data_IF_953918265461
#
_entry.id   IF_953918265461
#
_cell.length_a   1.000
_cell.length_b   1.000
_cell.length_c   1.000
_cell.angle_alpha   90.00
_cell.angle_beta   90.00
_cell.angle_gamma   90.00
#
_symmetry.space_group_name_H-M   'P 1'
#
loop_
_entity.id
_entity.type
_entity.pdbx_description
1 polymer ?
#
# COMPACT_ATOMS: atom_id res chain seq x y z
N UNK A 1 -5.92 -9.88 -12.01
CA UNK A 1 -4.32 -9.49 -12.42
C UNK A 1 -4.10 -8.84 -11.62
N UNK A 2 -2.60 -8.38 -11.27
CA UNK A 2 -2.05 -7.32 -10.58
C UNK A 2 -1.16 -6.36 -12.03
N UNK A 3 -2.14 -4.99 -11.49
CA UNK A 3 -1.18 -3.82 -12.54
C UNK A 3 0.20 -3.34 -11.97
N UNK A 4 1.05 -2.66 -12.51
CA UNK A 4 2.14 -2.09 -12.50
C UNK A 4 2.55 -1.05 -12.38
N UNK A 5 2.80 0.35 -12.09
CA UNK A 5 2.97 1.32 -12.25
C UNK A 5 4.54 1.61 -11.73
N UNK A 6 5.44 2.48 -12.53
CA UNK A 6 6.45 3.22 -11.90
C UNK A 6 6.61 4.70 -11.71
N UNK A 7 7.08 5.17 -10.69
CA UNK A 7 6.91 6.88 -10.45
C UNK A 7 8.69 7.44 -10.06
N UNK A 8 8.59 8.35 -10.26
CA UNK A 8 10.19 8.97 -9.78
C UNK A 8 10.38 8.70 -8.61
N UNK A 9 9.30 9.08 -7.40
CA UNK A 9 9.58 9.34 -6.00
C UNK A 9 8.10 8.36 -5.45
N UNK A 10 8.81 8.35 -4.01
CA UNK A 10 7.41 7.61 -3.00
C UNK A 10 6.26 8.45 -3.00
N UNK A 11 6.29 10.27 -3.20
CA UNK A 11 5.41 10.69 -2.97
C UNK A 11 4.33 10.74 -4.14
N UNK A 12 5.12 10.72 -5.24
CA UNK A 12 3.90 10.61 -6.32
C UNK A 12 3.35 9.26 -6.34
N UNK A 13 4.67 7.86 -6.09
CA UNK A 13 3.72 6.63 -6.47
C UNK A 13 2.60 6.81 -4.98
N UNK A 14 2.74 7.21 -4.15
CA UNK A 14 1.42 7.67 -3.25
C UNK A 14 0.24 8.10 -3.22
N UNK A 15 0.49 9.48 -3.95
CA UNK A 15 -0.37 10.26 -4.40
C UNK A 15 -1.08 9.19 -5.75
N UNK A 16 -0.65 9.00 -6.65
CA UNK A 16 -1.08 8.05 -7.55
C UNK A 16 -1.71 6.42 -6.76
N UNK A 17 -1.57 6.02 -5.30
CA UNK A 17 -1.80 4.80 -5.11
C UNK A 17 -3.47 4.98 -4.03
N UNK A 18 -3.15 6.50 -3.57
CA UNK A 18 -4.08 7.08 -2.92
C UNK A 18 -5.12 7.43 -4.25
N UNK A 19 -4.92 8.17 -5.19
CA UNK A 19 -6.51 8.54 -6.48
C UNK A 19 -6.95 7.29 -6.97
N UNK A 20 -6.15 6.23 -7.56
CA UNK A 20 -6.43 5.15 -7.87
C UNK A 20 -7.27 4.41 -6.40
N UNK A 21 -7.10 4.31 -5.38
CA UNK A 21 -8.00 3.96 -4.81
C UNK A 21 -9.38 4.71 -4.35
N UNK A 22 -9.31 6.00 -4.66
CA UNK A 22 -10.75 6.61 -4.63
C UNK A 22 -11.41 6.55 -5.83
N UNK A 23 -10.77 6.72 -7.11
CA UNK A 23 -11.25 6.48 -7.98
C UNK A 23 -12.67 4.77 -7.91
N UNK A 24 -11.18 4.10 -7.40
CA UNK A 24 -12.10 2.83 -7.46
C UNK A 24 -12.74 1.98 -6.80
N UNK A 25 -12.31 3.00 -5.24
CA UNK A 25 -13.10 2.66 -4.01
C UNK A 25 -14.75 3.43 -3.85
N UNK A 26 -14.64 4.40 -4.37
CA UNK A 26 -15.82 5.39 -4.69
C UNK A 26 -15.57 6.31 -3.93
N UNK A 27 -14.16 6.95 -3.57
CA UNK A 27 -13.88 8.21 -2.87
C UNK A 27 -13.11 7.85 -1.77
N UNK A 28 -12.56 8.75 -0.74
CA UNK A 28 -11.43 8.73 0.37
C UNK A 28 -11.51 7.81 0.74
N UNK A 29 -10.39 6.92 1.50
CA UNK A 29 -10.24 5.76 2.26
C UNK A 29 -11.74 5.88 3.74
N UNK A 30 -11.12 7.64 4.20
CA UNK A 30 -12.16 8.36 5.60
C UNK A 30 -11.42 7.66 6.50
N UNK A 31 -12.08 8.57 7.54
CA UNK A 31 -11.25 8.71 8.94
C UNK A 31 -11.93 7.06 9.58
N UNK A 32 -11.87 5.75 9.10
CA UNK A 32 -12.51 4.41 9.25
C UNK A 32 -11.89 3.39 8.61
N UNK A 33 -10.50 3.79 9.06
CA UNK A 33 -9.39 2.73 8.49
C UNK A 33 -9.07 2.16 9.73
N UNK A 34 -8.62 0.33 9.63
CA UNK A 34 -8.01 -0.21 10.65
C UNK A 34 -6.29 -0.15 10.07
N UNK A 35 -5.31 -0.28 10.81
CA UNK A 35 -4.20 0.05 10.79
C UNK A 35 -3.68 -1.38 10.43
N UNK A 36 -2.97 -1.87 8.97
CA UNK A 36 -2.40 -2.93 8.76
C UNK A 36 -1.10 -3.05 9.28
N UNK A 37 -0.72 -4.50 10.15
CA UNK A 37 0.21 -4.67 10.04
C UNK A 37 0.75 -5.70 9.86
N UNK A 38 2.28 -5.38 9.27
CA UNK A 38 3.15 -6.55 8.42
C UNK A 38 3.23 -7.90 9.18
N UNK A 39 3.39 -9.12 8.98
CA UNK A 39 3.54 -10.65 9.02
C UNK A 39 4.72 -11.03 8.64
N UNK A 40 5.32 -10.39 8.00
CA UNK A 40 6.57 -10.74 7.17
C UNK A 40 7.63 -10.13 6.47
N UNK A 41 8.62 -10.41 6.63
CA UNK A 41 9.74 -9.51 6.13
C UNK A 41 10.20 -8.41 6.82
N UNK A 42 10.83 -7.01 6.02
CA UNK A 42 10.85 -6.51 7.16
C UNK A 42 9.78 -5.27 7.15
N UNK A 43 8.40 -5.71 7.20
CA UNK A 43 7.34 -5.17 7.64
C UNK A 43 6.74 -5.81 8.91
N UNK A 44 7.52 -7.30 9.47
CA UNK A 44 7.04 -7.77 10.55
C UNK A 44 6.97 -6.82 11.77
N UNK A 45 5.29 -7.27 12.23
CA UNK A 45 5.31 -6.16 13.53
C UNK A 45 5.34 -4.86 13.47
N UNK A 46 5.13 -4.42 12.00
CA UNK A 46 5.06 -2.94 12.27
C UNK A 46 3.72 -2.45 11.33
N UNK A 47 3.70 -1.23 11.29
CA UNK A 47 2.11 -0.49 10.35
C UNK A 47 3.10 -0.41 9.13
N UNK A 48 2.38 -1.17 8.39
CA UNK A 48 2.66 -1.53 6.59
C UNK A 48 1.78 -0.17 6.16
N UNK A 49 0.61 -0.10 6.54
CA UNK A 49 -0.17 0.80 5.75
C UNK A 49 -1.85 0.83 6.58
N UNK A 50 -3.06 1.11 5.71
CA UNK A 50 -4.51 0.89 6.35
C UNK A 50 -5.52 -0.15 5.46
N UNK A 51 -6.22 0.08 6.13
CA UNK A 51 -7.47 -0.89 5.20
C UNK A 51 -9.51 -0.39 5.63
N UNK A 52 -9.87 -0.21 5.04
CA UNK A 52 -11.56 -0.17 5.20
C UNK A 52 -11.97 -1.02 4.14
N UNK A 53 -12.99 -1.64 5.39
CA UNK A 53 -14.27 -2.21 5.27
C UNK A 53 -15.40 -1.22 5.16
N UNK A 54 -15.65 -0.25 5.41
CA UNK A 54 -16.38 0.85 5.19
C UNK A 54 -16.84 0.85 3.82
N UNK A 55 -18.16 0.24 3.30
CA UNK A 55 -18.60 0.46 2.01
C UNK A 55 -17.36 -0.64 1.07
N UNK A 56 -16.82 -0.08 -0.35
CA UNK A 56 -15.69 -0.70 -0.98
C UNK A 56 -14.46 -1.27 0.10
N UNK A 57 -14.36 -2.43 -0.20
CA UNK A 57 -12.38 -3.25 0.64
C UNK A 57 -11.93 -2.22 0.11
N UNK A 58 -11.31 -1.22 0.57
CA UNK A 58 -9.80 -1.12 0.45
C UNK A 58 -8.88 -1.09 1.64
N UNK A 59 -7.48 -1.01 0.55
CA UNK A 59 -5.98 -1.67 1.47
C UNK A 59 -5.40 -1.08 1.01
N UNK A 60 -4.04 -0.70 1.12
CA UNK A 60 -2.60 0.31 0.91
C UNK A 60 -2.15 -0.26 2.30
N UNK A 61 -1.06 -0.53 1.25
CA UNK A 61 0.27 -1.43 2.34
C UNK A 61 1.54 -0.70 1.74
N UNK A 62 2.46 -0.41 2.54
CA UNK A 62 4.16 0.06 1.74
C UNK A 62 4.57 -1.19 2.21
N UNK A 63 5.21 -2.12 0.82
CA UNK A 63 5.58 -3.22 0.69
C UNK A 63 7.34 -2.81 -0.38
N UNK A 64 7.69 -4.35 0.10
CA UNK A 64 8.93 -4.58 -0.92
C UNK A 64 9.37 -6.04 -1.83
N UNK A 65 9.79 -6.12 -2.53
CA UNK A 65 10.23 -7.44 -2.77
C UNK A 65 11.25 -7.36 -3.88
N UNK A 66 12.00 -8.38 -4.17
CA UNK A 66 13.02 -8.03 -5.18
C UNK A 66 12.71 -7.99 -6.51
N UNK A 67 11.61 -8.36 -7.31
CA UNK A 67 11.32 -8.27 -8.40
C UNK A 67 10.51 -6.88 -8.79
N UNK A 68 9.82 -6.26 -7.81
CA UNK A 68 9.53 -4.96 -7.59
C UNK A 68 10.11 -3.37 -7.21
N UNK A 69 11.20 -3.94 -6.31
CA UNK A 69 11.12 -3.11 -5.25
C UNK A 69 10.50 -2.58 -4.61
N UNK A 70 10.49 -1.17 -3.82
CA UNK A 70 9.88 -0.23 -2.87
C UNK A 70 8.35 -0.18 -3.86
N UNK A 71 7.52 -0.22 -3.70
CA UNK A 71 5.84 -0.28 -3.84
C UNK A 71 5.10 0.10 -3.06
N UNK A 72 4.00 0.54 -3.51
CA UNK A 72 2.80 0.63 -2.46
C UNK A 72 1.97 -0.42 -3.27
N UNK A 73 1.10 -1.31 -2.49
CA UNK A 73 0.19 -1.97 -3.29
C UNK A 73 -0.97 -1.77 -2.20
N UNK A 74 -2.19 -1.76 -3.42
CA UNK A 74 -3.00 -1.35 -3.09
C UNK A 74 -3.86 -1.75 -3.88
N UNK A 75 -4.98 -2.71 -3.21
CA UNK A 75 -6.42 -4.08 -3.09
C UNK A 75 -8.03 -2.32 -3.05
N UNK A 76 -8.77 -2.69 -4.05
CA UNK A 76 -9.70 -2.50 -3.99
C UNK A 76 -11.12 -3.58 -4.52
N UNK A 77 -12.02 -3.83 -3.65
CA UNK A 77 -12.89 -4.67 -3.40
C UNK A 77 -12.44 -6.02 -3.23
N UNK A 78 -13.37 -6.98 -3.43
CA UNK A 78 -13.08 -8.21 -2.43
C UNK A 78 -13.01 -9.51 -3.49
N UNK A 79 -12.92 -11.14 -3.61
CA UNK A 79 -13.10 -12.19 -4.30
C UNK A 79 -11.97 -11.69 -5.52
N UNK A 80 -13.11 -12.62 -6.54
CA UNK A 80 -12.35 -12.01 -7.88
C UNK A 80 -12.24 -11.50 -8.99
N UNK A 81 -13.43 -10.32 -8.13
CA UNK A 81 -13.00 -9.21 -8.84
C UNK A 81 -12.98 -7.87 -8.48
N UNK A 82 -11.29 -8.02 -7.46
CA UNK A 82 -10.85 -7.27 -6.80
C UNK A 82 -10.20 -6.59 -7.70
N UNK A 83 -9.74 -5.57 -7.57
CA UNK A 83 -8.54 -4.66 -8.68
C UNK A 83 -7.16 -4.58 -7.13
N UNK A 84 -5.99 -4.85 -7.98
CA UNK A 84 -4.79 -5.51 -7.48
C UNK A 84 -4.12 -4.15 -8.21
N UNK A 85 -3.19 -3.33 -7.16
CA UNK A 85 -1.93 -2.45 -8.10
C UNK A 85 -0.90 -2.13 -7.51
N UNK A 86 0.19 -2.34 -8.11
CA UNK A 86 1.35 -1.83 -7.27
C UNK A 86 2.09 -0.80 -7.92
N UNK A 87 2.09 0.21 -6.94
CA UNK A 87 2.38 1.79 -7.56
C UNK A 87 3.98 1.84 -7.25
N UNK A 88 5.16 1.43 -8.08
CA UNK A 88 6.96 1.01 -7.68
C UNK A 88 7.14 2.74 -7.86
N UNK A 89 8.31 2.91 -7.31
CA UNK A 89 9.52 4.10 -6.63
C UNK A 89 10.70 3.49 -6.47
N UNK A 90 11.80 4.86 -7.03
CA UNK A 90 13.10 4.17 -6.72
C UNK A 90 13.28 4.21 -4.72
N UNK A 91 14.09 3.28 -4.68
CA UNK A 91 14.45 3.28 -2.99
C UNK A 91 14.69 1.72 -2.46
N UNK A 92 15.61 1.65 -1.81
CA UNK A 92 16.42 0.33 -1.51
C UNK A 92 15.88 -0.23 -0.72
N UNK A 93 16.16 -1.61 -0.88
CA UNK A 93 15.64 -2.42 0.80
C UNK A 93 15.84 -1.58 1.97
N UNK A 94 17.41 -1.47 2.23
CA UNK A 94 17.56 -0.94 4.11
C UNK A 94 17.11 0.51 3.52
N UNK A 95 16.55 1.10 2.85
CA UNK A 95 15.54 2.03 2.99
C UNK A 95 14.19 2.19 3.73
N UNK A 96 13.68 1.36 2.89
CA UNK A 96 12.27 1.15 3.49
C UNK A 96 12.12 0.09 4.75
N UNK A 97 13.25 -0.70 4.77
CA UNK A 97 12.95 -1.02 6.01
C UNK A 97 13.37 -0.34 7.44
N UNK A 98 13.90 0.71 6.92
CA UNK A 98 14.15 1.97 8.18
C UNK A 98 13.11 2.93 8.29
N UNK A 99 11.72 2.73 7.19
CA UNK A 99 10.87 3.20 6.97
C UNK A 99 10.13 2.49 7.90
N UNK A 100 10.12 1.45 7.77
CA UNK A 100 8.85 0.48 8.35
C UNK A 100 9.08 0.11 9.83
N UNK A 101 10.26 0.61 10.22
CA UNK A 101 10.80 -0.02 11.96
C UNK A 101 10.52 1.07 12.25
N UNK A 102 10.36 2.43 12.32
CA UNK A 102 9.90 3.88 12.88
C UNK A 102 8.42 4.26 12.42
N UNK A 103 7.90 3.12 11.86
CA UNK A 103 6.43 3.18 12.33
C UNK A 103 5.92 1.83 12.96
N UNK A 104 6.60 2.20 14.15
CA UNK A 104 5.66 0.77 15.71
C UNK A 104 4.20 1.22 15.71
N UNK A 105 3.62 -0.03 15.83
CA UNK A 105 2.43 -0.39 16.25
C UNK A 105 1.79 0.59 17.22
N UNK A 106 1.07 1.96 16.74
CA UNK A 106 0.44 3.00 17.95
C UNK A 106 -0.80 2.52 18.73
#
# INVERSE_FOLDING_TARGET
>A
MEEESYYDSMELARNAALDFMETHGGGPIGAHYDVVIGRLGHGEGNEVGVESNLGTHRRIRLDWDPTKGCHYNVEVGKGSGRKKHAFRFPGSEAWLRRIMETRGPR
#
